data_IF_564260521513
#
_entry.id   IF_564260521513
#
_cell.length_a   1.000
_cell.length_b   1.000
_cell.length_c   1.000
_cell.angle_alpha   90.00
_cell.angle_beta   90.00
_cell.angle_gamma   90.00
#
_symmetry.space_group_name_H-M   'P 1'
#
loop_
_entity.id
_entity.type
_entity.pdbx_description
1 polymer ?
#
# COMPACT_ATOMS: atom_id res chain seq x y z
N UNK A 1 -19.19 -15.50 -13.06
CA UNK A 1 -19.80 -15.93 -11.83
C UNK A 1 -18.73 -16.41 -10.49
N UNK A 2 -17.78 -16.24 -11.03
CA UNK A 2 -16.92 -16.47 -10.38
C UNK A 2 -15.79 -15.37 -9.07
N UNK A 3 -16.55 -14.08 -8.96
CA UNK A 3 -15.75 -13.54 -7.73
C UNK A 3 -16.55 -13.35 -6.35
N UNK A 4 -17.73 -14.13 -6.15
CA UNK A 4 -18.32 -14.08 -4.81
C UNK A 4 -17.18 -14.55 -3.66
N UNK A 5 -17.39 -13.90 -2.28
CA UNK A 5 -16.64 -14.33 -1.41
C UNK A 5 -15.17 -13.50 -1.36
N UNK A 6 -14.79 -13.03 -2.45
CA UNK A 6 -13.68 -11.34 -2.74
C UNK A 6 -13.24 -10.95 -1.71
N UNK A 7 -14.87 -10.24 -1.45
CA UNK A 7 -15.16 -8.95 -0.78
C UNK A 7 -15.55 -9.28 0.55
N UNK A 8 -16.03 -10.30 0.87
CA UNK A 8 -15.81 -10.77 2.35
C UNK A 8 -14.51 -11.18 2.67
N UNK A 9 -13.38 -11.64 2.02
CA UNK A 9 -11.59 -12.20 2.35
C UNK A 9 -10.91 -10.70 2.43
N UNK A 10 -11.38 -9.78 1.47
CA UNK A 10 -10.68 -8.50 1.82
C UNK A 10 -11.01 -7.35 2.86
N UNK A 11 -12.82 -7.62 3.28
CA UNK A 11 -12.98 -6.99 4.52
C UNK A 11 -12.11 -8.27 5.90
N UNK A 12 -12.06 -9.23 5.90
CA UNK A 12 -11.61 -10.23 7.04
C UNK A 12 -10.18 -9.78 7.19
N UNK A 13 -9.09 -9.56 5.65
CA UNK A 13 -8.09 -9.26 5.81
C UNK A 13 -7.47 -7.65 6.16
N UNK A 14 -8.78 -7.02 6.21
CA UNK A 14 -8.79 -5.56 6.70
C UNK A 14 -8.90 -5.28 7.91
N UNK A 15 -9.71 -6.21 8.77
CA UNK A 15 -10.02 -6.47 10.15
C UNK A 15 -8.38 -6.96 10.40
N UNK A 16 -7.83 -8.22 9.83
CA UNK A 16 -6.64 -9.00 10.16
C UNK A 16 -5.30 -7.42 10.31
N UNK A 17 -5.42 -6.74 9.02
CA UNK A 17 -4.43 -5.92 9.11
C UNK A 17 -4.96 -4.49 10.52
N UNK A 18 -5.42 -4.40 10.77
CA UNK A 18 -5.65 -3.43 11.58
C UNK A 18 -5.18 -3.93 12.84
N UNK A 19 -5.57 -5.51 13.30
CA UNK A 19 -5.06 -6.36 14.88
C UNK A 19 -3.37 -6.41 14.47
N UNK A 20 -3.01 -6.57 13.51
CA UNK A 20 -1.41 -6.60 13.10
C UNK A 20 -0.94 -5.56 13.45
N UNK A 21 -1.59 -4.54 13.06
CA UNK A 21 -0.84 -3.04 12.96
C UNK A 21 -1.09 -2.35 14.50
N UNK A 22 -2.00 -2.79 15.16
CA UNK A 22 -2.22 -2.84 16.87
C UNK A 22 -1.27 -3.37 17.64
N UNK A 23 -0.67 -4.69 17.30
CA UNK A 23 0.33 -5.67 17.67
C UNK A 23 1.68 -5.23 17.59
N UNK A 24 1.83 -4.64 16.60
CA UNK A 24 3.13 -3.98 16.04
C UNK A 24 3.47 -2.63 16.61
N UNK A 25 2.34 -1.72 16.95
CA UNK A 25 2.92 -0.53 17.62
C UNK A 25 3.02 -1.17 19.30
N UNK A 26 2.07 -2.00 20.03
CA UNK A 26 2.39 -2.48 21.67
C UNK A 26 3.09 -2.73 22.36
N UNK A 27 3.94 -3.79 20.73
CA UNK A 27 5.10 -4.56 20.82
C UNK A 27 6.64 -4.05 20.42
N UNK A 28 6.41 -2.98 19.97
CA UNK A 28 7.55 -2.19 18.96
C UNK A 28 8.14 -3.56 18.05
N UNK A 29 7.44 -4.25 17.56
CA UNK A 29 7.73 -5.20 16.36
C UNK A 29 8.31 -4.73 15.26
N UNK A 30 8.97 -4.10 14.84
CA UNK A 30 8.83 -3.33 13.31
C UNK A 30 8.94 -5.02 12.04
N UNK A 31 8.34 -6.07 12.75
CA UNK A 31 8.65 -7.58 11.76
C UNK A 31 6.90 -7.85 11.86
N UNK A 32 6.11 -7.40 12.28
CA UNK A 32 4.77 -7.84 12.44
C UNK A 32 4.05 -6.88 11.16
N UNK A 33 4.63 -7.76 9.85
CA UNK A 33 3.52 -6.98 8.73
C UNK A 33 2.14 -7.52 8.32
N UNK A 34 1.59 -6.47 7.34
CA UNK A 34 0.36 -6.68 7.25
C UNK A 34 0.01 -8.06 6.41
N UNK A 35 -0.99 -9.05 5.76
CA UNK A 35 -0.99 -10.15 5.15
C UNK A 35 -2.24 -9.86 3.72
N UNK A 36 -1.64 -9.85 2.65
CA UNK A 36 -2.65 -9.44 1.44
C UNK A 36 -3.18 -10.73 1.08
N UNK A 37 -3.94 -10.74 0.20
CA UNK A 37 -4.22 -11.91 -0.66
C UNK A 37 -3.44 -13.06 -1.22
N UNK A 38 -2.01 -12.33 -1.66
CA UNK A 38 -1.15 -13.19 -2.04
C UNK A 38 -0.45 -14.13 -1.35
N UNK A 39 -0.42 -13.59 0.06
CA UNK A 39 0.31 -14.02 0.89
C UNK A 39 -0.44 -15.38 1.74
N UNK A 40 -1.78 -15.31 1.55
CA UNK A 40 -2.62 -16.74 1.22
C UNK A 40 -2.34 -18.21 0.60
N UNK A 41 -1.93 -18.47 1.48
CA UNK A 41 -1.71 -20.66 0.74
C UNK A 41 -3.22 -20.86 0.26
N UNK A 42 -4.09 -20.41 1.32
CA UNK A 42 -5.81 -20.84 0.75
C UNK A 42 -6.30 -19.66 1.35
N UNK A 43 -7.81 -19.90 0.88
CA UNK A 43 -9.00 -18.49 1.02
C UNK A 43 -9.93 -19.46 1.02
N UNK A 44 -10.85 -19.38 2.03
CA UNK A 44 -12.49 -20.27 2.31
C UNK A 44 -12.90 -19.61 2.80
N UNK A 45 -14.39 -19.58 2.64
CA UNK A 45 -15.62 -19.33 2.85
C UNK A 45 -16.34 -20.41 3.57
N UNK A 46 -16.06 -20.09 5.07
CA UNK A 46 -17.04 -21.35 5.83
C UNK A 46 -18.29 -20.83 5.96
N UNK A 47 -19.34 -21.82 6.01
CA UNK A 47 -20.61 -21.82 6.83
C UNK A 47 -21.03 -22.54 7.40
N UNK A 48 -22.23 -22.78 8.17
CA UNK A 48 -22.63 -23.38 9.25
C UNK A 48 -23.50 -22.70 10.02
N UNK A 49 -24.25 -22.99 10.76
CA UNK A 49 -25.59 -22.97 11.99
C UNK A 49 -24.77 -21.41 12.75
N UNK A 50 -25.70 -20.29 12.69
CA UNK A 50 -25.09 -19.27 13.50
C UNK A 50 -24.25 -19.06 14.65
N UNK A 51 -24.73 -19.89 15.50
CA UNK A 51 -23.49 -20.23 16.76
C UNK A 51 -22.33 -20.96 16.62
N UNK A 52 -22.21 -21.47 15.96
CA UNK A 52 -21.02 -22.22 15.29
C UNK A 52 -19.99 -20.81 14.46
N UNK A 53 -20.77 -20.61 13.38
CA UNK A 53 -20.01 -19.43 12.85
C UNK A 53 -19.39 -18.19 14.13
N UNK A 54 -20.14 -18.05 15.15
CA UNK A 54 -20.50 -16.87 15.58
C UNK A 54 -18.63 -17.30 16.87
N UNK A 55 -18.81 -18.55 16.68
CA UNK A 55 -17.40 -19.51 17.82
C UNK A 55 -16.33 -19.39 16.71
N UNK A 56 -16.20 -19.25 15.40
CA UNK A 56 -15.56 -19.48 14.57
C UNK A 56 -15.25 -20.90 13.88
N UNK A 57 -15.95 -21.64 14.03
CA UNK A 57 -16.25 -23.08 13.55
C UNK A 57 -17.42 -22.84 12.11
N UNK A 58 -17.11 -23.93 11.64
CA UNK A 58 -17.81 -24.16 10.48
C UNK A 58 -18.36 -25.60 10.07
N UNK A 59 -19.80 -25.76 9.34
CA UNK A 59 -19.99 -27.31 8.77
C UNK A 59 -19.38 -27.85 7.62
N UNK A 60 -19.25 -26.37 6.41
CA UNK A 60 -18.58 -27.19 5.33
C UNK A 60 -18.04 -25.25 4.84
N UNK A 61 -17.07 -25.46 3.89
CA UNK A 61 -16.00 -24.00 3.34
C UNK A 61 -15.82 -24.28 1.70
N UNK A 62 -15.88 -23.10 1.39
CA UNK A 62 -15.98 -22.91 -0.22
C UNK A 62 -14.79 -22.49 -0.52
N UNK A 63 -13.59 -23.00 -1.08
CA UNK A 63 -12.38 -22.41 -1.50
C UNK A 63 -13.00 -21.18 -2.47
N UNK A 64 -12.07 -19.82 -1.94
CA UNK A 64 -11.44 -19.21 -2.75
C UNK A 64 -11.12 -19.08 -3.88
N UNK A 65 -11.04 -19.93 -4.87
CA UNK A 65 -9.94 -19.86 -6.23
C UNK A 65 -10.02 -18.53 -6.62
N UNK A 66 -8.58 -17.55 -6.81
CA UNK A 66 -8.20 -16.67 -6.86
C UNK A 66 -8.31 -16.70 -8.44
N UNK A 67 -9.47 -15.15 -8.72
CA UNK A 67 -9.91 -15.15 -9.60
C UNK A 67 -8.52 -14.23 -10.47
N UNK A 68 -7.87 -14.84 -11.11
CA UNK A 68 -6.62 -14.23 -11.22
C UNK A 68 -6.32 -13.12 -12.01
N UNK A 69 -6.21 -11.76 -11.85
CA UNK A 69 -6.30 -10.86 -13.11
C UNK A 69 -5.78 -11.29 -14.23
N UNK A 70 -6.66 -11.72 -15.28
CA UNK A 70 -5.92 -11.96 -16.55
C UNK A 70 -4.91 -11.05 -16.53
N UNK A 71 -3.43 -11.99 -16.30
CA UNK A 71 -1.91 -11.63 -16.27
C UNK A 71 -2.40 -10.12 -17.39
N UNK A 72 -2.47 -9.03 -17.09
CA UNK A 72 -1.81 -7.84 -17.83
C UNK A 72 -0.55 -8.61 -18.51
N UNK A 73 -0.11 -8.75 -19.76
CA UNK A 73 1.57 -9.58 -20.01
C UNK A 73 2.80 -8.87 -19.15
N UNK A 74 3.15 -9.45 -18.24
CA UNK A 74 4.05 -8.12 -17.63
C UNK A 74 5.07 -7.85 -18.13
N UNK A 75 4.95 -6.20 -17.75
CA UNK A 75 6.16 -5.15 -17.98
C UNK A 75 7.30 -6.18 -17.06
N UNK A 76 7.85 -7.32 -17.70
CA UNK A 76 8.74 -8.06 -16.98
C UNK A 76 10.01 -7.51 -17.21
N UNK A 77 10.13 -7.16 -18.62
CA UNK A 77 11.55 -6.37 -18.53
C UNK A 77 12.20 -4.98 -17.79
N UNK A 78 11.24 -4.29 -17.43
CA UNK A 78 11.50 -3.09 -16.79
C UNK A 78 11.79 -3.26 -15.32
N UNK A 79 10.67 -4.22 -14.34
CA UNK A 79 10.97 -4.52 -13.13
C UNK A 79 12.31 -5.32 -12.74
N UNK A 80 12.77 -6.07 -14.14
CA UNK A 80 13.80 -7.26 -13.57
C UNK A 80 14.78 -6.72 -13.97
N UNK A 81 15.15 -5.49 -15.13
CA UNK A 81 16.33 -4.74 -15.04
C UNK A 81 16.20 -3.84 -13.96
N UNK A 82 15.81 -3.10 -13.50
CA UNK A 82 15.34 -2.35 -12.24
C UNK A 82 16.06 -3.07 -10.99
N UNK A 83 15.54 -4.64 -10.89
CA UNK A 83 15.90 -5.48 -9.71
C UNK A 83 17.60 -5.69 -9.65
N UNK A 84 17.93 -6.18 -11.14
CA UNK A 84 18.88 -6.95 -11.70
C UNK A 84 19.92 -5.20 -11.59
N UNK A 85 19.83 -4.08 -11.90
CA UNK A 85 20.86 -3.09 -11.88
C UNK A 85 20.45 -2.61 -9.75
N UNK A 86 19.78 -2.08 -9.38
CA UNK A 86 19.88 -2.31 -7.83
C UNK A 86 20.88 -3.39 -6.92
N UNK A 87 20.76 -5.35 -7.52
CA UNK A 87 21.38 -5.73 -7.16
C UNK A 87 22.71 -6.03 -7.05
N UNK A 88 22.79 -5.53 -8.83
CA UNK A 88 24.57 -5.47 -8.84
C UNK A 88 25.16 -4.03 -8.53
N UNK A 89 24.19 -2.81 -7.90
CA UNK A 89 24.71 -1.67 -7.66
C UNK A 89 25.02 -0.44 -8.61
N UNK A 90 24.17 -0.81 -10.00
CA UNK A 90 24.60 0.15 -10.88
C UNK A 90 23.57 0.92 -11.02
N UNK A 91 22.74 1.05 -9.92
CA UNK A 91 21.54 2.12 -9.49
C UNK A 91 21.18 2.13 -7.61
N UNK A 92 20.89 2.86 -7.66
CA UNK A 92 20.69 3.03 -6.21
C UNK A 92 19.14 2.92 -5.88
N UNK A 93 18.50 2.70 -4.69
CA UNK A 93 17.10 2.83 -4.13
C UNK A 93 17.26 4.48 -3.98
N UNK A 94 16.32 5.01 -4.15
CA UNK A 94 16.31 6.57 -3.98
C UNK A 94 14.55 5.90 -2.32
N UNK A 95 15.26 7.36 -1.30
CA UNK A 95 14.56 7.50 -0.06
C UNK A 95 12.88 7.81 -0.80
N UNK A 96 12.79 8.64 -1.71
CA UNK A 96 11.34 8.68 -2.53
C UNK A 96 10.77 7.55 -2.60
N UNK A 97 11.45 6.52 -3.07
CA UNK A 97 10.77 5.25 -3.71
C UNK A 97 10.21 4.34 -2.86
N UNK A 98 11.40 4.13 -2.03
CA UNK A 98 10.68 3.65 -0.72
C UNK A 98 9.66 4.24 0.37
N UNK A 99 9.83 5.62 0.74
CA UNK A 99 8.67 6.29 1.16
C UNK A 99 7.21 6.36 0.61
N UNK A 100 7.21 6.53 -0.88
CA UNK A 100 6.31 6.28 -1.61
C UNK A 100 5.23 4.81 -1.50
N UNK A 101 6.07 3.98 -1.62
CA UNK A 101 5.92 2.34 -0.95
C UNK A 101 4.97 2.52 -0.21
N UNK A 102 5.22 3.08 0.99
CA UNK A 102 4.83 2.43 2.36
C UNK A 102 3.65 3.70 2.76
N UNK A 103 3.89 5.11 2.23
CA UNK A 103 2.44 5.49 2.03
C UNK A 103 1.36 4.94 1.06
N UNK A 104 1.77 4.29 -0.17
CA UNK A 104 0.95 3.11 -0.69
C UNK A 104 0.12 2.21 0.19
N UNK A 105 0.88 1.78 0.86
CA UNK A 105 0.52 0.31 1.45
C UNK A 105 -0.21 1.20 3.19
N UNK A 106 -0.15 2.46 3.56
CA UNK A 106 -0.93 3.29 4.62
C UNK A 106 -2.24 3.58 3.82
N UNK A 107 -2.25 3.70 2.73
CA UNK A 107 -3.74 4.19 2.05
C UNK A 107 -4.02 3.19 2.25
N UNK A 108 -4.16 2.29 1.18
CA UNK A 108 -4.75 0.84 0.86
C UNK A 108 -5.26 0.00 2.60
N UNK A 109 -4.82 0.27 3.37
CA UNK A 109 -4.95 -0.25 4.65
C UNK A 109 -5.81 0.91 5.80
N UNK A 110 -5.88 2.07 4.66
CA UNK A 110 -6.71 2.97 6.11
C UNK A 110 -6.40 3.96 6.78
N UNK A 111 -5.03 4.16 6.84
CA UNK A 111 -4.09 4.87 7.70
C UNK A 111 -3.70 6.12 6.95
N UNK A 112 -4.71 6.75 6.82
CA UNK A 112 -4.83 8.23 5.98
C UNK A 112 -3.81 9.05 6.68
N UNK A 113 -3.98 8.82 8.01
CA UNK A 113 -2.73 9.89 8.74
C UNK A 113 -1.03 9.42 8.65
N UNK A 114 -0.38 8.27 8.54
CA UNK A 114 0.25 7.57 8.25
C UNK A 114 0.58 8.11 7.05
N UNK A 115 -0.32 7.53 5.89
CA UNK A 115 -0.02 7.45 4.42
C UNK A 115 0.48 9.01 3.64
N UNK A 116 -0.46 10.34 4.18
CA UNK A 116 -0.04 11.81 4.07
C UNK A 116 1.02 12.13 4.45
N UNK A 117 1.66 11.76 5.88
CA UNK A 117 2.83 12.32 5.97
C UNK A 117 4.23 11.81 5.98
N UNK A 118 3.87 9.89 5.40
CA UNK A 118 4.86 9.48 4.77
C UNK A 118 5.01 10.14 3.23
N UNK A 119 3.76 10.42 2.44
CA UNK A 119 3.45 10.91 1.27
C UNK A 119 4.31 12.18 1.01
N UNK A 120 4.16 13.25 1.99
CA UNK A 120 5.02 14.25 2.20
C UNK A 120 6.19 14.57 2.04
N UNK A 121 6.91 13.30 3.12
CA UNK A 121 8.60 13.16 2.51
C UNK A 121 8.81 12.52 1.43
N UNK A 122 8.21 11.70 1.44
CA UNK A 122 8.02 10.97 -0.11
C UNK A 122 8.47 12.03 -1.37
N UNK A 123 7.57 13.04 -1.04
CA UNK A 123 7.31 13.94 -2.18
C UNK A 123 8.84 15.05 -2.62
N UNK A 124 9.24 15.53 -1.11
CA UNK A 124 9.86 16.48 -1.01
C UNK A 124 11.85 15.28 -1.36
N UNK A 125 11.78 14.28 -0.73
CA UNK A 125 12.67 13.76 -1.06
C UNK A 125 12.56 13.52 -2.94
N UNK A 126 11.69 13.35 -3.39
CA UNK A 126 11.34 12.78 -4.79
C UNK A 126 12.09 13.69 -5.46
N UNK A 127 11.52 15.14 -5.23
CA UNK A 127 11.85 16.41 -5.62
C UNK A 127 13.60 16.94 -5.49
N UNK A 128 14.01 16.79 -4.45
CA UNK A 128 15.61 16.59 -3.92
C UNK A 128 16.32 15.26 -4.94
N UNK A 129 15.83 13.94 -4.85
CA UNK A 129 16.57 13.32 -5.13
C UNK A 129 16.92 13.24 -6.80
N UNK A 130 15.91 13.30 -7.46
CA UNK A 130 15.61 13.04 -9.50
C UNK A 130 16.14 14.77 -9.44
N UNK A 131 15.84 15.47 -8.97
CA UNK A 131 16.45 17.34 -9.65
C UNK A 131 17.89 17.21 -9.57
N UNK A 132 18.22 16.58 -8.93
CA UNK A 132 20.13 16.16 -8.77
C UNK A 132 20.17 15.29 -9.94
N UNK A 133 19.93 14.84 -10.45
CA UNK A 133 19.76 13.53 -11.45
C UNK A 133 20.57 14.35 -12.66
N UNK A 134 21.67 14.29 -13.20
CA UNK A 134 21.88 14.23 -14.52
C UNK A 134 21.08 13.68 -15.85
N UNK A 135 20.31 13.08 -15.62
CA UNK A 135 18.92 12.40 -16.69
C UNK A 135 17.62 13.36 -16.28
N UNK A 136 17.85 14.26 -15.11
CA UNK A 136 16.53 15.11 -15.05
C UNK A 136 15.87 15.86 -15.83
N UNK A 137 16.83 16.26 -17.32
CA UNK A 137 16.06 16.42 -18.35
C UNK A 137 14.78 15.96 -19.34
N UNK A 138 14.74 14.55 -18.81
CA UNK A 138 14.02 13.89 -19.18
C UNK A 138 12.41 13.71 -18.14
N UNK A 139 12.81 14.27 -17.18
CA UNK A 139 11.88 14.29 -15.73
C UNK A 139 11.11 15.50 -15.99
N UNK A 140 11.49 16.24 -16.38
CA UNK A 140 11.50 18.16 -16.15
C UNK A 140 9.78 18.06 -16.40
N UNK A 141 8.73 17.51 -17.18
CA UNK A 141 7.46 17.79 -16.66
C UNK A 141 6.85 17.10 -15.76
N UNK A 142 7.46 16.32 -14.83
CA UNK A 142 7.11 14.95 -14.02
C UNK A 142 7.14 15.79 -12.98
N UNK A 143 8.85 15.98 -12.37
CA UNK A 143 9.28 17.42 -11.80
C UNK A 143 8.10 18.52 -11.75
N UNK A 144 7.94 18.94 -12.24
CA UNK A 144 6.72 20.05 -12.62
C UNK A 144 5.95 19.52 -11.37
N UNK A 145 5.05 18.83 -12.19
CA UNK A 145 3.82 18.04 -11.75
C UNK A 145 4.13 17.70 -10.33
N UNK A 146 5.07 17.32 -10.11
CA UNK A 146 5.55 17.25 -8.39
C UNK A 146 5.59 18.62 -7.27
N UNK A 147 6.37 19.66 -7.85
CA UNK A 147 6.27 20.90 -7.50
C UNK A 147 4.71 21.29 -7.30
N UNK A 148 4.17 21.07 -8.34
CA UNK A 148 2.78 21.65 -7.84
C UNK A 148 1.72 21.21 -6.98
N UNK A 149 2.05 19.71 -6.82
CA UNK A 149 1.50 19.17 -5.51
C UNK A 149 1.77 18.86 -4.39
N UNK A 150 3.22 19.77 -4.10
CA UNK A 150 3.86 19.85 -2.60
C UNK A 150 2.96 20.63 -1.78
N UNK A 151 2.33 21.91 -2.13
CA UNK A 151 1.71 22.71 -1.21
C UNK A 151 0.50 22.07 -0.80
N UNK A 152 -0.29 21.52 -1.70
CA UNK A 152 -1.45 20.48 -1.12
C UNK A 152 -0.76 19.08 0.07
N UNK A 153 -0.21 18.51 -0.89
CA UNK A 153 0.29 17.73 0.19
C UNK A 153 0.68 17.57 1.44
N UNK A 154 1.32 19.11 1.62
CA UNK A 154 2.22 19.76 2.70
C UNK A 154 0.82 20.00 3.66
N UNK A 155 -0.10 20.83 3.42
CA UNK A 155 -1.01 21.26 3.99
C UNK A 155 -1.97 20.09 4.91
N UNK A 156 -2.05 18.95 3.71
CA UNK A 156 -2.95 17.51 4.75
C UNK A 156 -1.83 16.81 5.13
N UNK A 157 -0.99 17.15 4.88
CA UNK A 157 0.38 16.20 6.51
C UNK A 157 -0.09 17.33 7.51
N UNK A 158 0.18 18.65 7.30
CA UNK A 158 0.27 19.42 8.57
C UNK A 158 -1.21 19.59 9.27
N UNK A 159 -2.66 18.88 8.61
CA UNK A 159 -3.95 18.78 8.88
C UNK A 159 -3.15 17.46 10.20
N UNK A 160 -2.89 16.77 9.03
CA UNK A 160 -2.91 15.27 9.91
C UNK A 160 -1.78 15.39 11.18
N UNK A 161 -1.01 16.17 11.01
CA UNK A 161 -0.37 16.49 12.66
C UNK A 161 -0.90 16.87 13.71
N UNK A 162 -1.86 17.95 13.16
CA UNK A 162 -2.89 18.56 14.34
C UNK A 162 -3.94 17.82 15.34
N UNK A 163 -4.19 16.02 14.28
CA UNK A 163 -4.84 15.30 14.71
C UNK A 163 -6.30 15.65 13.73
N UNK A 164 -6.18 16.49 12.81
CA UNK A 164 -7.54 16.25 11.65
C UNK A 164 -7.51 15.94 10.43
N UNK A 165 -7.77 14.87 9.83
CA UNK A 165 -8.01 14.48 8.80
C UNK A 165 -9.21 14.53 8.30
N UNK A 166 -9.86 15.49 7.33
CA UNK A 166 -11.07 15.53 7.00
C UNK A 166 -11.35 14.61 5.85
N UNK A 167 -12.65 13.85 5.66
CA UNK A 167 -13.19 12.64 5.03
C UNK A 167 -12.53 13.65 3.13
N UNK A 168 -12.19 14.71 2.96
CA UNK A 168 -12.06 14.60 1.34
C UNK A 168 -10.54 14.28 1.31
N UNK A 169 -9.39 14.41 1.88
CA UNK A 169 -7.76 14.53 1.62
C UNK A 169 -7.79 13.21 1.13
N UNK A 170 -8.18 12.07 0.32
CA UNK A 170 -7.92 11.20 0.62
C UNK A 170 -7.22 11.16 -0.78
N UNK A 171 -8.08 12.11 -1.68
CA UNK A 171 -7.77 12.36 -3.12
C UNK A 171 -5.76 12.81 -3.58
N UNK A 172 -5.49 13.49 -2.67
CA UNK A 172 -4.45 14.53 -2.40
C UNK A 172 -3.24 13.14 -2.40
N UNK A 173 -3.42 12.39 -1.46
CA UNK A 173 -2.29 11.45 -1.64
C UNK A 173 -2.47 10.09 -2.30
N UNK A 174 -3.52 9.98 -3.17
CA UNK A 174 -3.97 9.07 -4.23
C UNK A 174 -3.38 9.29 -5.65
N UNK A 175 -2.14 9.15 -5.38
CA UNK A 175 -1.19 9.27 -6.55
C UNK A 175 -0.82 7.84 -7.27
#
# INVERSE_FOLDING_TARGET
MNAAGETELAAGLAVLNRVLHAYRIATADPRAHGAGRHDALVARIGYGVGEQVADGLWTDARELTDPAPRRRRPRVPAAQARLAALLTGNQIALGCEELALRARLDLDEGRDREAVLQARIALDAALAELGGDPSAPALGERLQELRELQPAVAAAAEQALDGTLPAPDREAVAF
#
